data_IF_853875211421
#
_entry.id   IF_853875211421
#
_cell.length_a   1.000
_cell.length_b   1.000
_cell.length_c   1.000
_cell.angle_alpha   90.00
_cell.angle_beta   90.00
_cell.angle_gamma   90.00
#
_symmetry.space_group_name_H-M   'P 1'
#
loop_
_entity.id
_entity.type
_entity.pdbx_description
1 polymer ?
#
# COMPACT_ATOMS: atom_id res chain seq x y z
N UNK A 1 -13.43 -5.77 4.62
CA UNK A 1 -12.38 -6.59 5.35
C UNK A 1 -11.04 -7.05 4.58
N UNK A 2 -10.44 -6.49 4.08
CA UNK A 2 -9.12 -7.17 3.31
C UNK A 2 -8.00 -7.21 4.52
N UNK A 3 -7.38 -8.61 4.37
CA UNK A 3 -6.20 -8.68 4.99
C UNK A 3 -5.05 -8.69 4.00
N UNK A 4 -4.08 -7.67 4.81
CA UNK A 4 -2.73 -7.20 3.80
C UNK A 4 -1.74 -8.30 4.26
N UNK A 5 -1.13 -8.92 3.60
CA UNK A 5 0.12 -9.79 4.14
C UNK A 5 0.92 -9.50 3.29
N UNK A 6 2.54 -8.94 3.86
CA UNK A 6 3.82 -8.20 3.43
C UNK A 6 4.31 -9.30 3.03
N UNK A 7 4.94 -9.30 1.83
CA UNK A 7 6.09 -10.22 0.80
C UNK A 7 7.01 -9.27 0.29
N UNK A 8 8.27 -9.63 0.50
CA UNK A 8 9.24 -9.16 0.01
C UNK A 8 9.45 -8.96 -1.91
N UNK A 9 10.40 -8.05 -1.93
CA UNK A 9 10.41 -7.80 -3.70
C UNK A 9 12.35 -7.69 -3.83
N UNK A 10 12.26 -7.97 -5.05
CA UNK A 10 13.81 -7.73 -5.34
C UNK A 10 14.12 -6.18 -4.58
N UNK A 11 13.26 -5.00 -5.14
CA UNK A 11 13.45 -3.75 -4.61
C UNK A 11 13.68 -3.79 -3.22
N UNK A 12 14.55 -3.48 -2.20
CA UNK A 12 14.49 -2.71 -0.92
C UNK A 12 13.82 -1.76 -0.42
N UNK A 13 13.49 -0.85 -1.33
CA UNK A 13 12.43 0.26 -0.81
C UNK A 13 11.25 0.22 -1.53
N UNK A 14 10.55 -1.30 -1.75
CA UNK A 14 9.21 -1.46 -2.21
C UNK A 14 8.99 -3.07 -1.83
N UNK A 15 7.69 -3.37 -1.02
CA UNK A 15 6.94 -3.97 -0.65
C UNK A 15 5.76 -4.26 -0.89
N UNK A 16 5.25 -5.79 -1.62
CA UNK A 16 4.30 -6.60 -2.37
C UNK A 16 3.65 -7.24 -0.57
N UNK A 17 2.04 -6.41 -0.94
CA UNK A 17 1.25 -6.81 -0.21
C UNK A 17 -0.01 -7.51 -0.77
N UNK A 18 0.31 -8.85 -0.47
CA UNK A 18 -1.31 -10.00 -0.84
C UNK A 18 -2.53 -9.76 -0.50
N UNK A 19 -3.32 -9.87 -0.97
CA UNK A 19 -4.91 -9.48 -0.51
C UNK A 19 -5.34 -11.01 -0.51
N UNK A 20 -6.26 -10.65 0.35
CA UNK A 20 -7.38 -11.52 0.25
C UNK A 20 -8.65 -11.33 -0.77
N UNK A 21 -8.94 -10.57 -0.85
CA UNK A 21 -10.00 -9.93 -2.41
C UNK A 21 -8.92 -9.23 -2.82
N UNK A 22 -9.65 -9.34 -4.21
CA UNK A 22 -9.82 -8.71 -5.39
C UNK A 22 -9.97 -7.20 -5.34
N UNK A 23 -9.11 -6.35 -6.29
CA UNK A 23 -9.40 -5.48 -6.03
C UNK A 23 -10.34 -4.75 -7.31
N UNK A 24 -11.17 -3.66 -7.08
CA UNK A 24 -12.15 -3.88 -8.69
C UNK A 24 -11.70 -3.14 -9.64
N UNK A 25 -10.31 -2.36 -9.50
CA UNK A 25 -9.64 -1.81 -10.42
C UNK A 25 -8.55 -1.86 -10.38
N UNK A 26 -7.60 -1.80 -11.14
CA UNK A 26 -6.02 -1.05 -10.98
C UNK A 26 -5.80 0.41 -11.17
N UNK A 27 -4.95 0.38 -10.13
CA UNK A 27 -4.53 2.01 -9.61
C UNK A 27 -3.04 2.30 -9.38
N UNK A 28 -2.43 3.02 -9.83
CA UNK A 28 -1.54 3.62 -9.56
C UNK A 28 -1.25 4.97 -9.08
N UNK A 29 -0.51 5.50 -7.85
CA UNK A 29 -0.90 6.52 -7.18
C UNK A 29 0.71 6.71 -7.05
N UNK A 30 1.14 8.27 -7.24
CA UNK A 30 2.75 8.59 -7.44
C UNK A 30 2.90 9.53 -6.30
N UNK A 31 1.93 9.60 -5.99
CA UNK A 31 2.36 10.72 -4.62
C UNK A 31 0.90 10.72 -3.84
N UNK A 32 1.11 11.07 -2.48
CA UNK A 32 -0.10 11.89 -1.50
C UNK A 32 -1.51 12.77 -2.11
N UNK A 33 -0.89 13.66 -3.10
CA UNK A 33 -1.97 14.44 -3.87
C UNK A 33 -2.85 13.89 -4.97
N UNK A 34 -1.91 12.79 -5.62
CA UNK A 34 -2.75 11.95 -6.48
C UNK A 34 -3.53 10.67 -5.93
N UNK A 35 -3.74 10.69 -4.60
CA UNK A 35 -4.58 9.71 -3.74
C UNK A 35 -6.44 10.02 -3.82
N UNK A 36 -6.91 9.06 -4.57
CA UNK A 36 -8.60 9.99 -4.38
C UNK A 36 -9.07 8.72 -3.77
N UNK A 37 -8.85 8.02 -3.80
CA UNK A 37 -9.81 6.50 -3.03
C UNK A 37 -8.93 6.48 -1.36
N UNK A 38 -10.13 6.57 -0.38
CA UNK A 38 -10.14 6.15 0.42
C UNK A 38 -8.86 5.61 1.33
N UNK A 39 -8.81 4.13 1.11
CA UNK A 39 -7.84 3.25 0.60
C UNK A 39 -6.02 4.04 0.78
N UNK A 40 -6.16 4.34 -0.46
CA UNK A 40 -5.13 5.23 -0.64
C UNK A 40 -4.28 6.24 -0.03
N UNK A 41 -5.75 6.87 0.46
CA UNK A 41 -5.69 8.20 1.46
C UNK A 41 -4.63 7.60 2.95
N UNK A 42 -5.55 6.87 2.90
CA UNK A 42 -5.06 6.26 4.30
C UNK A 42 -3.52 5.42 4.72
N UNK A 43 -3.10 5.30 3.32
CA UNK A 43 -1.71 4.54 2.93
C UNK A 43 -0.75 5.40 2.95
N UNK A 44 -1.33 6.74 2.05
CA UNK A 44 0.26 7.75 2.10
C UNK A 44 -0.28 9.03 3.69
N UNK A 45 -0.94 8.33 4.65
CA UNK A 45 -0.53 9.03 5.93
C UNK A 45 0.23 8.94 6.52
N UNK A 46 0.93 7.26 6.70
CA UNK A 46 1.84 6.82 6.72
C UNK A 46 3.06 7.69 6.02
N UNK A 47 4.25 7.74 7.16
CA UNK A 47 5.72 8.62 7.06
C UNK A 47 6.28 7.66 6.17
N UNK A 48 6.84 8.26 4.72
CA UNK A 48 7.60 7.67 3.98
C UNK A 48 7.40 6.88 2.26
N UNK A 49 6.04 7.15 2.66
CA UNK A 49 5.08 6.40 1.30
C UNK A 49 5.49 7.20 0.16
N UNK A 50 6.00 7.02 -0.51
CA UNK A 50 6.23 7.32 -2.00
C UNK A 50 5.50 7.45 -3.07
N UNK A 51 5.13 5.57 -3.42
CA UNK A 51 4.23 5.67 -4.12
C UNK A 51 3.24 4.22 -4.07
N UNK A 52 2.16 4.05 -4.43
CA UNK A 52 1.44 2.95 -4.30
C UNK A 52 0.66 2.44 -5.63
N UNK A 53 0.72 1.25 -6.24
CA UNK A 53 0.57 0.49 -6.90
C UNK A 53 -0.41 -0.67 -6.55
N UNK A 54 -1.77 -0.94 -7.03
CA UNK A 54 -2.63 -2.11 -6.94
C UNK A 54 -3.00 -2.46 -8.50
N UNK A 55 -3.00 -3.62 -8.58
CA UNK A 55 -3.73 -4.96 -9.69
C UNK A 55 -4.26 -5.98 -8.85
N UNK A 56 -5.21 -6.69 -9.18
CA UNK A 56 -5.80 -8.08 -9.33
C UNK A 56 -6.15 -8.29 -7.28
N UNK A 57 -5.07 -8.56 -6.78
CA UNK A 57 -5.70 -8.97 -5.40
C UNK A 57 -4.27 -8.81 -4.56
N UNK A 58 -3.15 -8.17 -4.80
CA UNK A 58 -2.11 -6.89 -3.84
C UNK A 58 -1.95 -5.69 -4.91
N UNK A 59 -1.08 -5.34 -3.46
CA UNK A 59 -0.80 -3.71 -3.95
C UNK A 59 0.48 -3.73 -3.16
N UNK A 60 1.42 -3.05 -4.27
CA UNK A 60 3.10 -3.02 -3.77
C UNK A 60 3.09 -1.46 -3.73
N UNK A 61 3.84 -1.13 -2.29
CA UNK A 61 4.06 0.05 -2.02
C UNK A 61 5.32 0.44 -1.85
N UNK A 62 5.86 1.58 -2.31
CA UNK A 62 7.42 1.98 -2.24
C UNK A 62 7.62 3.02 -1.36
N UNK A 63 8.23 3.03 -0.59
CA UNK A 63 8.80 3.83 0.45
C UNK A 63 10.41 4.90 0.26
N UNK A 64 10.16 5.84 0.80
CA UNK A 64 11.84 6.85 0.56
C UNK A 64 13.09 6.00 1.62
N UNK A 65 14.00 6.13 0.79
CA UNK A 65 14.75 5.68 1.36
C UNK A 65 15.03 5.35 2.81
N UNK A 66 14.93 6.38 3.56
CA UNK A 66 15.58 6.43 4.82
C UNK A 66 14.06 6.28 5.95
N UNK A 67 12.99 5.69 5.19
CA UNK A 67 11.48 5.36 6.02
C UNK A 67 11.81 4.07 6.60
N UNK A 68 11.05 3.91 7.56
CA UNK A 68 10.87 2.46 8.08
C UNK A 68 9.49 1.76 7.58
N UNK A 69 9.78 0.60 7.44
CA UNK A 69 8.68 -0.63 7.21
C UNK A 69 7.55 -0.52 8.21
N UNK A 70 7.67 -0.34 9.12
CA UNK A 70 6.96 -1.01 10.65
C UNK A 70 5.43 0.03 10.82
N UNK A 71 5.90 1.19 10.12
CA UNK A 71 4.77 1.87 10.30
C UNK A 71 3.78 1.97 9.04
N UNK A 72 4.83 1.82 7.86
CA UNK A 72 4.13 1.35 6.84
C UNK A 72 3.43 0.48 6.87
N UNK A 73 3.55 -0.99 7.33
CA UNK A 73 2.66 -2.09 6.79
C UNK A 73 1.47 -2.04 7.93
N UNK A 74 1.99 -1.59 8.75
CA UNK A 74 0.77 -1.37 10.03
C UNK A 74 -0.35 0.06 9.05
N UNK A 75 -0.47 0.29 8.18
CA UNK A 75 -1.03 1.61 7.86
C UNK A 75 -1.33 0.82 6.85
N UNK A 76 -0.63 0.09 5.94
CA UNK A 76 -1.71 -0.56 4.62
C UNK A 76 -2.59 -1.62 5.10
N UNK A 77 -1.96 -2.53 6.52
CA UNK A 77 -2.84 -3.55 7.45
C UNK A 77 -4.14 -3.11 7.14
N UNK A 78 -3.79 -1.70 8.01
CA UNK A 78 -5.21 -0.79 8.85
C UNK A 78 -6.00 -0.45 7.88
N UNK A 79 -5.73 0.25 6.64
CA UNK A 79 -6.25 0.76 5.63
C UNK A 79 -7.34 -0.47 5.05
N UNK A 80 -6.43 -1.68 4.71
CA UNK A 80 -7.26 -2.95 3.78
C UNK A 80 -8.18 -3.41 4.72
N UNK A 81 -8.41 -3.08 5.87
CA UNK A 81 -9.16 -3.83 6.87
C UNK A 81 -10.36 -2.47 6.79
N UNK A 82 -10.22 -1.71 6.72
CA UNK A 82 -11.17 -0.63 6.82
C UNK A 82 -11.80 -0.36 5.36
N UNK A 83 -11.32 -0.58 4.33
CA UNK A 83 -11.50 0.05 3.24
C UNK A 83 -11.80 -1.08 1.92
N UNK A 84 -10.98 -2.53 2.14
CA UNK A 84 -11.21 -3.33 1.22
C UNK A 84 -11.62 -4.47 1.70
#
# INVERSE_FOLDING_TARGET
MATATPSPTPNPDALKFNLDTRLAEMFNVLSAADAEQPFAKAVFAAPGVVSLFGVNDFVTVTRSPDAEWDPIVAAVQEAAAAYL
#
